data_IF_840645085422
#
_entry.id   IF_840645085422
#
_cell.length_a   1.000
_cell.length_b   1.000
_cell.length_c   1.000
_cell.angle_alpha   90.00
_cell.angle_beta   90.00
_cell.angle_gamma   90.00
#
_symmetry.space_group_name_H-M   'P 1'
#
loop_
_entity.id
_entity.type
_entity.pdbx_description
1 polymer ?
#
# COMPACT_ATOMS: atom_id res chain seq x y z
N UNK A 1 15.38 17.06 4.28
CA UNK A 1 14.18 16.90 4.51
C UNK A 1 13.66 15.84 5.03
N UNK A 2 14.15 15.01 6.38
CA UNK A 2 13.91 14.23 7.31
C UNK A 2 13.65 15.08 8.54
N UNK A 3 14.38 16.10 9.06
CA UNK A 3 14.82 16.77 10.18
C UNK A 3 13.86 17.90 9.58
N UNK A 4 13.65 18.35 8.43
CA UNK A 4 12.21 19.51 8.30
C UNK A 4 10.74 19.17 8.37
N UNK A 5 11.12 17.85 7.77
CA UNK A 5 9.54 16.96 7.98
C UNK A 5 8.83 17.08 9.34
N UNK A 6 10.17 16.57 10.36
CA UNK A 6 9.86 16.34 11.67
C UNK A 6 9.54 17.14 12.58
N UNK A 7 10.67 18.90 11.88
CA UNK A 7 10.30 19.88 12.35
C UNK A 7 8.63 20.47 12.07
N UNK A 8 8.44 20.39 11.37
CA UNK A 8 7.03 20.46 10.98
C UNK A 8 6.24 19.89 11.70
N UNK A 9 6.13 19.18 12.58
CA UNK A 9 5.16 17.91 12.69
C UNK A 9 4.71 16.38 12.06
N UNK A 10 5.74 15.96 11.30
CA UNK A 10 5.21 15.20 10.42
C UNK A 10 5.35 13.73 11.18
N UNK A 11 4.49 12.95 11.86
CA UNK A 11 4.44 12.12 12.30
C UNK A 11 4.85 10.43 11.64
N UNK A 12 3.79 10.39 10.85
CA UNK A 12 3.61 9.63 9.89
C UNK A 12 4.62 9.35 8.37
N UNK A 13 5.61 8.67 8.12
CA UNK A 13 6.44 8.16 7.14
C UNK A 13 6.11 7.22 6.03
N UNK A 14 5.66 7.36 4.94
CA UNK A 14 5.58 6.40 4.15
C UNK A 14 6.75 5.95 3.20
N UNK A 15 7.86 4.93 3.18
CA UNK A 15 9.01 4.14 2.61
C UNK A 15 7.97 4.16 1.38
N UNK A 16 8.15 4.25 0.32
CA UNK A 16 7.42 3.83 -0.92
C UNK A 16 8.36 3.89 -2.52
N UNK A 17 7.74 4.51 -3.63
CA UNK A 17 8.18 4.87 -5.15
C UNK A 17 7.59 4.09 -5.69
N UNK A 18 8.41 3.44 -6.80
CA UNK A 18 8.49 1.97 -7.04
C UNK A 18 8.77 0.76 -6.83
N UNK A 19 9.63 0.93 -5.76
CA UNK A 19 10.09 -0.07 -5.09
C UNK A 19 11.42 0.86 -3.64
N UNK A 20 11.22 0.52 -2.65
CA UNK A 20 12.34 1.43 -2.11
C UNK A 20 13.37 0.34 -1.12
N UNK A 21 13.45 -0.87 -1.56
CA UNK A 21 14.46 -1.41 -1.43
C UNK A 21 15.71 -1.54 -2.65
N UNK A 22 15.55 -0.86 -3.65
CA UNK A 22 16.48 -0.80 -4.63
C UNK A 22 17.81 0.10 -4.01
N UNK A 23 17.22 0.75 -3.13
CA UNK A 23 18.05 2.15 -2.82
C UNK A 23 19.17 1.57 -1.85
N UNK A 24 20.54 1.68 -2.12
CA UNK A 24 21.73 0.86 -1.37
C UNK A 24 21.39 1.76 0.12
N UNK A 25 21.15 2.91 0.16
CA UNK A 25 21.01 3.43 1.40
C UNK A 25 19.80 3.11 2.37
N UNK A 26 19.42 2.44 2.09
CA UNK A 26 17.70 2.51 2.58
C UNK A 26 17.79 2.12 4.24
N UNK A 27 18.96 1.25 4.46
CA UNK A 27 18.97 1.09 5.96
C UNK A 27 19.51 1.91 6.40
N UNK A 28 19.99 3.03 6.13
CA UNK A 28 20.86 4.94 7.05
C UNK A 28 19.25 5.32 6.95
N UNK A 29 18.38 5.16 5.78
CA UNK A 29 17.29 6.16 5.77
C UNK A 29 16.33 5.83 7.07
N UNK A 30 16.11 4.82 6.89
CA UNK A 30 15.40 4.00 7.86
C UNK A 30 15.78 3.89 9.34
N UNK A 31 17.45 4.10 9.76
CA UNK A 31 17.46 3.89 10.87
C UNK A 31 17.51 5.63 11.50
N UNK A 32 17.98 6.56 10.13
CA UNK A 32 17.83 7.50 10.64
C UNK A 32 16.37 8.09 11.33
N UNK A 33 15.46 7.54 10.15
CA UNK A 33 13.89 8.05 10.36
C UNK A 33 13.41 7.71 11.94
N UNK A 34 13.82 6.29 12.17
CA UNK A 34 13.32 5.50 13.61
C UNK A 34 14.08 6.42 14.41
N UNK A 35 15.23 7.10 14.49
CA UNK A 35 15.52 7.18 15.70
C UNK A 35 15.16 8.85 15.54
N UNK A 36 14.78 9.19 14.81
CA UNK A 36 13.63 10.86 14.91
C UNK A 36 12.33 10.52 15.45
N UNK A 37 11.74 9.54 15.75
CA UNK A 37 10.47 8.67 16.22
C UNK A 37 9.48 8.70 15.05
N UNK A 38 9.80 8.89 14.25
CA UNK A 38 8.69 8.53 12.86
C UNK A 38 8.25 6.98 13.04
N UNK A 39 6.75 7.44 13.00
CA UNK A 39 6.12 5.70 12.53
C UNK A 39 6.30 5.70 11.15
N UNK A 40 6.94 4.17 10.84
CA UNK A 40 7.69 4.04 9.68
C UNK A 40 6.42 3.35 9.21
N UNK A 41 5.58 2.75 7.72
CA UNK A 41 5.52 2.13 6.86
C UNK A 41 6.16 2.03 5.72
N UNK A 42 6.52 0.50 5.48
CA UNK A 42 7.33 0.66 4.32
C UNK A 42 6.00 -0.11 3.24
N UNK A 43 6.35 0.43 2.11
CA UNK A 43 5.50 -0.17 0.98
C UNK A 43 6.61 -0.94 -0.34
N UNK A 44 6.39 -1.98 -0.98
CA UNK A 44 7.38 -2.82 -1.03
C UNK A 44 6.77 -3.66 -2.45
N UNK A 45 7.52 -4.23 -3.44
CA UNK A 45 7.12 -5.33 -3.84
C UNK A 45 7.58 -6.63 -3.37
N UNK A 46 8.41 -7.04 -1.92
CA UNK A 46 8.53 -7.79 -1.61
C UNK A 46 9.99 -8.50 -1.87
N UNK A 47 10.45 -8.05 -3.55
CA UNK A 47 11.35 -9.08 -4.11
C UNK A 47 13.11 -8.88 -3.79
N UNK A 48 13.25 -7.79 -2.87
CA UNK A 48 14.58 -6.84 -2.89
C UNK A 48 15.07 -7.34 -1.15
N UNK A 49 14.26 -8.05 -0.15
CA UNK A 49 14.79 -8.19 1.07
C UNK A 49 15.98 -9.02 1.24
N UNK A 50 16.84 -8.75 1.78
CA UNK A 50 17.89 -9.68 2.09
C UNK A 50 17.75 -9.70 3.78
N UNK A 51 18.85 -10.43 4.06
CA UNK A 51 18.64 -10.94 5.11
C UNK A 51 19.41 -10.02 6.22
N UNK A 52 19.82 -9.22 5.72
CA UNK A 52 20.77 -8.16 6.74
C UNK A 52 19.02 -7.11 6.98
N UNK A 53 18.68 -6.63 5.84
CA UNK A 53 17.35 -5.91 5.60
C UNK A 53 16.16 -6.30 6.89
N UNK A 54 16.01 -7.88 6.70
CA UNK A 54 15.24 -8.44 7.51
C UNK A 54 15.74 -8.50 9.04
N UNK A 55 17.16 -8.74 9.22
CA UNK A 55 17.60 -8.90 10.47
C UNK A 55 17.92 -7.27 11.34
N UNK A 56 17.49 -6.35 10.03
CA UNK A 56 17.61 -5.36 11.03
C UNK A 56 16.06 -4.77 11.16
N UNK A 57 15.17 -5.11 10.95
CA UNK A 57 14.22 -4.81 10.70
C UNK A 57 13.53 -5.54 11.91
N UNK A 58 13.99 -6.76 12.27
CA UNK A 58 13.43 -7.72 13.41
C UNK A 58 13.97 -6.47 14.44
N UNK A 59 15.31 -6.29 14.95
CA UNK A 59 15.97 -5.51 15.65
C UNK A 59 14.70 -4.12 16.23
N UNK A 60 14.75 -3.45 14.93
CA UNK A 60 13.81 -1.91 15.17
C UNK A 60 12.91 -2.22 13.87
N UNK A 61 11.50 -2.70 14.37
CA UNK A 61 10.14 -2.76 13.53
C UNK A 61 9.55 -1.47 13.02
N UNK A 62 9.45 -1.69 11.78
CA UNK A 62 8.12 -0.51 11.34
C UNK A 62 7.06 -0.27 12.31
N UNK A 63 6.02 0.14 11.81
CA UNK A 63 4.73 0.16 12.29
C UNK A 63 3.71 -0.84 11.36
N UNK A 64 4.20 -0.75 9.85
CA UNK A 64 3.82 -1.96 9.15
C UNK A 64 5.16 -2.39 8.06
N UNK A 65 4.91 -3.16 7.23
CA UNK A 65 5.44 -3.88 6.16
C UNK A 65 4.45 -3.61 5.07
N UNK A 66 4.06 -3.54 3.96
CA UNK A 66 2.45 -3.73 3.26
C UNK A 66 3.38 -4.32 1.63
N UNK A 67 2.96 -5.31 1.56
CA UNK A 67 3.80 -6.24 0.38
C UNK A 67 2.27 -5.82 -0.51
N UNK A 68 2.77 -5.97 -2.13
CA UNK A 68 1.71 -6.49 -2.75
C UNK A 68 1.92 -7.97 -3.22
N UNK A 69 0.72 -8.41 -3.07
CA UNK A 69 0.13 -9.51 -3.32
C UNK A 69 -0.69 -9.70 -4.38
N UNK A 70 -0.40 -9.60 -5.91
CA UNK A 70 -1.27 -9.72 -6.94
C UNK A 70 -1.96 -10.93 -7.35
N UNK A 71 -1.60 -12.02 -7.14
CA UNK A 71 -2.16 -13.45 -7.25
C UNK A 71 -1.49 -14.27 -6.33
N UNK A 72 -2.07 -15.77 -6.13
CA UNK A 72 -1.56 -17.03 -5.34
C UNK A 72 -1.35 -17.73 -6.55
N UNK A 73 -1.63 -17.49 -7.78
CA UNK A 73 -0.74 -18.47 -8.67
C UNK A 73 0.30 -17.97 -9.60
N UNK A 74 1.50 -18.40 -10.27
CA UNK A 74 2.33 -17.77 -10.86
C UNK A 74 1.76 -17.42 -12.33
N UNK A 75 0.51 -17.64 -12.50
CA UNK A 75 0.16 -17.16 -14.01
C UNK A 75 -0.70 -15.70 -13.72
N UNK A 76 -0.83 -15.90 -12.67
CA UNK A 76 -2.30 -14.51 -12.70
C UNK A 76 -1.18 -13.44 -11.87
N UNK A 77 0.09 -13.82 -10.95
CA UNK A 77 1.01 -12.84 -10.45
C UNK A 77 1.49 -12.15 -11.37
N UNK A 78 2.68 -13.22 -12.69
CA UNK A 78 3.52 -12.99 -13.42
C UNK A 78 2.40 -12.38 -14.90
N UNK A 79 1.58 -12.46 -14.95
CA UNK A 79 0.67 -11.68 -15.97
C UNK A 79 0.80 -10.08 -15.83
N UNK A 80 0.76 -9.96 -14.19
CA UNK A 80 0.34 -8.50 -13.61
C UNK A 80 2.00 -8.02 -13.48
N UNK A 81 2.65 -8.69 -12.97
CA UNK A 81 4.15 -7.82 -12.62
C UNK A 81 5.12 -7.69 -14.22
N UNK A 82 5.29 -8.95 -14.57
CA UNK A 82 5.65 -9.06 -16.13
C UNK A 82 6.96 -9.58 -15.79
N UNK A 83 6.92 -10.63 -14.80
CA UNK A 83 8.32 -10.85 -14.88
C UNK A 83 8.58 -12.51 -14.26
N UNK A 84 8.75 -13.08 -14.76
CA UNK A 84 8.98 -14.89 -14.42
C UNK A 84 9.37 -14.91 -13.77
N UNK A 85 8.70 -15.78 -12.27
CA UNK A 85 9.36 -16.42 -10.87
C UNK A 85 9.39 -15.38 -10.18
N UNK A 86 8.68 -14.10 -10.66
CA UNK A 86 8.64 -12.99 -9.34
C UNK A 86 7.47 -13.64 -8.27
N UNK A 87 6.60 -14.58 -8.72
CA UNK A 87 5.61 -15.31 -7.92
C UNK A 87 6.32 -15.54 -6.32
N UNK A 88 7.12 -16.77 -6.85
CA UNK A 88 8.11 -17.42 -5.86
C UNK A 88 8.91 -16.91 -5.23
N UNK A 89 9.57 -15.74 -5.78
CA UNK A 89 10.20 -15.03 -4.67
C UNK A 89 9.54 -13.99 -4.35
N UNK A 90 8.19 -13.56 -4.59
CA UNK A 90 7.42 -12.57 -3.41
C UNK A 90 6.95 -13.67 -2.05
N UNK A 91 6.89 -14.80 -2.74
CA UNK A 91 6.34 -15.81 -1.71
C UNK A 91 7.40 -16.13 -0.20
N UNK A 92 8.29 -16.33 -1.04
CA UNK A 92 9.67 -17.08 -0.28
C UNK A 92 9.43 -15.52 0.66
N UNK A 93 9.47 -14.64 0.62
CA UNK A 93 9.76 -13.21 1.43
C UNK A 93 8.55 -13.40 2.06
N UNK A 94 7.64 -13.54 1.82
CA UNK A 94 6.13 -13.33 2.73
C UNK A 94 6.26 -14.45 3.62
N UNK A 95 7.02 -15.30 3.98
CA UNK A 95 6.85 -16.38 4.37
C UNK A 95 7.91 -16.42 5.46
N UNK A 96 9.27 -15.86 5.04
CA UNK A 96 10.26 -15.49 5.56
C UNK A 96 9.76 -14.42 6.93
N UNK A 97 9.16 -12.98 6.57
CA UNK A 97 8.56 -12.30 7.23
C UNK A 97 7.80 -12.60 8.15
N UNK A 98 6.75 -13.80 7.48
CA UNK A 98 5.49 -14.29 8.36
C UNK A 98 6.16 -14.89 9.58
N UNK A 99 7.48 -15.32 9.35
CA UNK A 99 7.79 -16.89 10.43
C UNK A 99 8.60 -15.50 11.57
N UNK A 100 9.21 -14.53 11.18
CA UNK A 100 9.78 -13.42 11.73
C UNK A 100 8.55 -13.12 12.57
N UNK A 101 7.56 -13.22 12.22
CA UNK A 101 6.33 -12.06 13.02
C UNK A 101 7.01 -10.69 12.65
N UNK A 102 7.48 -10.34 11.84
CA UNK A 102 7.45 -9.09 11.51
C UNK A 102 5.88 -8.60 10.83
N UNK A 103 5.97 -7.23 11.13
CA UNK A 103 4.71 -6.75 11.05
C UNK A 103 3.96 -6.35 9.43
N UNK A 104 3.50 -7.54 9.08
CA UNK A 104 3.09 -7.84 7.87
C UNK A 104 1.83 -7.71 7.54
N UNK A 105 1.56 -7.08 5.84
CA UNK A 105 0.38 -6.73 5.81
C UNK A 105 0.22 -7.46 3.99
N UNK A 106 -0.76 -7.85 3.57
CA UNK A 106 -0.84 -8.09 1.95
C UNK A 106 -1.50 -7.24 1.50
N UNK A 107 -1.37 -6.55 0.65
CA UNK A 107 -1.93 -5.92 -0.28
C UNK A 107 -2.42 -6.31 -1.98
N UNK A 108 -3.14 -5.95 -2.73
CA UNK A 108 -3.96 -6.48 -3.95
C UNK A 108 -4.43 -5.40 -4.75
N UNK A 109 -3.69 -4.66 -5.75
CA UNK A 109 -4.76 -3.74 -6.47
C UNK A 109 -5.83 -4.94 -7.08
N UNK A 110 -6.98 -4.46 -7.20
CA UNK A 110 -8.12 -5.58 -7.44
C UNK A 110 -8.45 -5.31 -9.16
N UNK A 111 -8.10 -5.60 -10.26
CA UNK A 111 -8.23 -6.07 -11.54
C UNK A 111 -8.18 -7.19 -12.06
N UNK A 112 -9.42 -6.39 -13.20
CA UNK A 112 -9.49 -7.64 -14.44
C UNK A 112 -8.77 -9.10 -14.26
N UNK A 113 -7.89 -9.05 -14.67
CA UNK A 113 -6.54 -10.25 -14.05
C UNK A 113 -6.77 -11.47 -12.99
N UNK A 114 -6.65 -10.20 -11.87
CA UNK A 114 -6.91 -10.97 -10.66
C UNK A 114 -8.22 -11.30 -9.90
N UNK A 115 -8.79 -10.26 -10.55
CA UNK A 115 -10.78 -10.13 -9.48
C UNK A 115 -10.60 -11.98 -9.23
N UNK A 116 -10.96 -12.34 -9.83
CA UNK A 116 -11.10 -13.69 -9.27
C UNK A 116 -10.31 -14.80 -8.37
N UNK A 117 -8.97 -14.16 -7.50
CA UNK A 117 -8.12 -14.35 -6.57
C UNK A 117 -8.48 -13.35 -5.85
N UNK A 118 -9.06 -12.58 -5.49
CA UNK A 118 -8.75 -11.50 -4.38
C UNK A 118 -9.19 -11.77 -2.98
N UNK A 119 -10.41 -12.94 -3.20
CA UNK A 119 -10.80 -13.13 -1.85
C UNK A 119 -9.95 -14.63 -1.59
N UNK A 120 -9.59 -15.23 -2.30
CA UNK A 120 -8.39 -16.42 -2.32
C UNK A 120 -7.06 -15.68 -1.84
N UNK A 121 -6.36 -14.48 -2.16
CA UNK A 121 -5.12 -14.05 -1.43
C UNK A 121 -5.68 -13.66 -0.04
N UNK A 122 -6.95 -12.87 0.18
CA UNK A 122 -7.10 -12.99 1.73
C UNK A 122 -7.22 -14.05 2.21
N UNK A 123 -7.80 -15.17 2.16
CA UNK A 123 -7.74 -16.41 2.45
C UNK A 123 -6.20 -17.07 3.29
N UNK A 124 -5.72 -17.20 2.01
CA UNK A 124 -3.79 -17.50 2.25
C UNK A 124 -3.40 -16.20 3.16
N UNK A 125 -3.53 -15.18 2.99
CA UNK A 125 -3.22 -13.90 3.70
C UNK A 125 -3.78 -14.66 5.79
N UNK A 126 -4.66 -15.03 5.91
CA UNK A 126 -5.38 -15.56 7.21
C UNK A 126 -4.61 -16.95 7.58
N UNK A 127 -4.60 -17.70 6.77
CA UNK A 127 -3.80 -18.70 6.94
C UNK A 127 -2.50 -18.71 7.26
N UNK A 128 -1.44 -17.29 7.00
CA UNK A 128 -0.44 -17.38 7.16
C UNK A 128 0.36 -16.34 8.22
N UNK A 129 -0.76 -15.35 8.40
CA UNK A 129 -0.73 -14.49 9.61
C UNK A 129 -2.04 -14.45 10.57
N UNK A 130 -2.61 -15.12 10.59
CA UNK A 130 -3.74 -15.51 11.63
C UNK A 130 -4.91 -14.83 11.22
N UNK A 131 -6.07 -14.71 11.79
CA UNK A 131 -7.37 -14.48 11.54
C UNK A 131 -7.24 -13.02 12.05
N UNK A 132 -8.46 -11.75 11.03
CA UNK A 132 -7.91 -10.57 12.05
C UNK A 132 -8.40 -10.43 13.50
N UNK A 133 -7.71 -9.94 14.32
CA UNK A 133 -8.23 -9.45 15.77
C UNK A 133 -8.61 -8.15 15.29
N UNK A 134 -9.28 -7.64 16.07
CA UNK A 134 -10.27 -6.30 16.38
C UNK A 134 -9.23 -4.99 15.98
N UNK A 135 -9.66 -4.60 15.06
CA UNK A 135 -8.79 -3.57 14.37
C UNK A 135 -7.16 -3.78 13.60
N UNK A 136 -7.56 -5.22 13.76
CA UNK A 136 -6.11 -5.64 12.47
C UNK A 136 -6.04 -6.32 11.63
N UNK A 137 -6.26 -5.49 10.38
CA UNK A 137 -6.37 -5.86 8.83
C UNK A 137 -5.26 -6.60 8.46
N UNK A 138 -4.43 -8.14 8.14
CA UNK A 138 -3.44 -8.77 7.50
C UNK A 138 -4.11 -8.16 5.95
N UNK A 139 -4.97 -7.93 5.68
CA UNK A 139 -5.63 -8.13 4.12
C UNK A 139 -5.61 -6.91 3.49
N UNK A 140 -5.67 -6.01 2.77
CA UNK A 140 -5.90 -5.14 2.13
C UNK A 140 -6.50 -4.89 0.20
N UNK A 141 -7.48 -4.40 -0.27
CA UNK A 141 -7.29 -4.41 -1.71
C UNK A 141 -7.61 -3.06 -2.15
N UNK A 142 -7.60 -2.55 -3.45
CA UNK A 142 -7.74 -1.77 -3.98
C UNK A 142 -8.41 -1.61 -5.30
N UNK A 143 -9.59 -1.61 -5.57
CA UNK A 143 -9.91 -1.51 -6.66
C UNK A 143 -9.55 -0.06 -7.80
N UNK A 144 -9.13 1.03 -7.18
CA UNK A 144 -8.91 1.95 -7.69
C UNK A 144 -8.08 1.94 -8.63
N UNK A 145 -8.08 2.41 -10.34
CA UNK A 145 -6.58 2.29 -11.27
C UNK A 145 -6.49 3.98 -11.47
N UNK A 146 -5.98 4.75 -11.81
CA UNK A 146 -5.96 5.84 -12.49
C UNK A 146 -5.55 6.22 -13.91
N UNK A 147 -5.56 6.97 -14.83
CA UNK A 147 -4.71 7.32 -15.96
C UNK A 147 -3.16 7.35 -15.54
N UNK A 148 -2.46 7.83 -16.40
CA UNK A 148 -1.03 8.12 -16.20
C UNK A 148 -0.91 9.68 -16.07
N UNK A 149 0.17 10.16 -15.13
CA UNK A 149 0.03 11.35 -15.23
C UNK A 149 0.15 12.26 -16.88
N UNK A 150 0.89 11.52 -17.84
CA UNK A 150 1.29 12.06 -19.33
C UNK A 150 -0.29 11.77 -19.75
N UNK A 151 -1.97 11.51 -19.18
CA UNK A 151 -2.76 11.46 -19.81
C UNK A 151 -3.50 9.95 -21.00
N UNK A 152 -2.24 9.16 -19.87
CA UNK A 152 -2.56 7.87 -21.01
C UNK A 152 -3.42 7.17 -20.14
N UNK A 153 -4.70 6.54 -20.92
CA UNK A 153 -5.52 6.03 -19.96
C UNK A 153 -5.66 4.52 -20.13
N UNK A 154 -4.74 3.93 -20.51
CA UNK A 154 -4.26 2.50 -20.77
C UNK A 154 -4.57 1.58 -19.76
N UNK A 155 -3.97 2.33 -18.71
CA UNK A 155 -4.31 1.60 -17.13
C UNK A 155 -5.54 1.41 -16.89
N UNK A 156 -6.31 2.22 -17.57
CA UNK A 156 -7.84 2.07 -16.70
C UNK A 156 -8.51 1.20 -17.76
N UNK A 157 -8.01 0.36 -18.07
CA UNK A 157 -8.67 -0.73 -19.28
C UNK A 157 -8.51 -2.04 -18.21
N UNK A 158 -7.94 -2.26 -17.04
CA UNK A 158 -7.72 -2.88 -16.19
C UNK A 158 -8.40 -2.58 -14.86
N UNK A 159 -9.19 -1.37 -15.10
CA UNK A 159 -10.35 -1.43 -13.95
C UNK A 159 -11.64 -2.24 -14.20
N UNK A 160 -12.35 -2.65 -12.96
CA UNK A 160 -13.38 -4.00 -12.89
C UNK A 160 -14.52 -2.27 -12.87
N UNK A 161 -15.91 -2.67 -13.56
CA UNK A 161 -17.11 -2.33 -13.69
C UNK A 161 -17.56 -2.59 -12.62
N UNK A 162 -18.66 -1.49 -12.34
CA UNK A 162 -19.11 -1.71 -10.57
C UNK A 162 -20.19 -3.04 -10.22
N UNK A 163 -20.55 -3.59 -11.51
CA UNK A 163 -21.01 -4.94 -11.14
C UNK A 163 -20.17 -6.08 -11.03
N UNK A 164 -19.46 -6.11 -11.22
CA UNK A 164 -17.62 -6.70 -11.00
C UNK A 164 -17.12 -6.44 -9.47
N UNK A 165 -17.16 -5.29 -9.48
CA UNK A 165 -16.73 -4.95 -8.25
C UNK A 165 -17.60 -5.59 -7.22
N UNK A 166 -19.14 -5.52 -7.11
CA UNK A 166 -19.84 -5.87 -6.32
C UNK A 166 -19.78 -7.45 -6.19
N UNK A 167 -19.82 -8.14 -7.49
CA UNK A 167 -19.35 -9.65 -7.47
C UNK A 167 -18.24 -9.95 -6.33
N UNK A 168 -16.89 -9.21 -6.33
CA UNK A 168 -15.89 -9.79 -5.51
C UNK A 168 -15.78 -9.33 -4.49
N UNK A 169 -17.04 -8.35 -3.87
CA UNK A 169 -17.27 -7.45 -2.61
C UNK A 169 -17.71 -8.79 -1.88
N UNK A 170 -18.97 -9.53 -2.88
CA UNK A 170 -19.77 -10.53 -2.04
C UNK A 170 -19.14 -11.32 -2.26
N UNK A 171 -18.21 -12.50 -2.72
CA UNK A 171 -17.53 -13.34 -2.28
C UNK A 171 -17.00 -13.27 -1.07
N UNK A 172 -16.89 -12.64 -0.15
CA UNK A 172 -16.35 -12.38 1.06
C UNK A 172 -17.04 -12.20 2.37
N UNK A 173 -17.64 -12.59 3.05
CA UNK A 173 -18.48 -12.00 3.99
C UNK A 173 -18.60 -11.09 4.69
N UNK A 174 -16.97 -11.11 5.06
CA UNK A 174 -16.34 -10.12 5.99
C UNK A 174 -16.13 -9.14 5.50
N UNK A 175 -16.04 -8.78 3.96
CA UNK A 175 -15.70 -7.56 2.72
C UNK A 175 -16.71 -7.30 2.77
N UNK A 176 -17.82 -7.89 2.51
CA UNK A 176 -19.16 -7.40 2.29
C UNK A 176 -20.11 -7.24 3.11
N UNK A 177 -19.74 -7.29 4.92
CA UNK A 177 -20.55 -6.82 5.64
C UNK A 177 -19.94 -5.55 6.34
N UNK A 178 -18.50 -5.40 5.60
CA UNK A 178 -18.13 -4.03 6.35
C UNK A 178 -18.04 -3.20 4.89
N UNK A 179 -18.23 -3.64 3.90
CA UNK A 179 -18.64 -2.23 2.83
C UNK A 179 -20.17 -2.41 2.84
N UNK A 180 -20.69 -2.80 3.92
CA UNK A 180 -22.52 -2.34 3.94
C UNK A 180 -22.21 -1.63 5.06
N UNK A 181 -21.58 -1.98 6.16
CA UNK A 181 -21.50 -0.81 7.42
C UNK A 181 -20.99 0.40 6.92
N UNK A 182 -20.33 0.86 6.44
CA UNK A 182 -19.72 2.13 5.25
C UNK A 182 -20.90 2.66 4.80
N UNK A 183 -21.77 2.04 3.68
CA UNK A 183 -22.65 2.33 3.24
C UNK A 183 -24.04 3.40 4.16
N UNK A 184 -24.20 2.38 5.66
CA UNK A 184 -24.68 2.33 6.13
C UNK A 184 -23.84 3.76 7.62
N UNK A 185 -23.04 3.78 7.47
CA UNK A 185 -22.04 4.82 8.43
C UNK A 185 -22.57 6.30 8.37
N UNK A 186 -23.00 7.06 9.04
CA UNK A 186 -23.20 8.41 9.33
C UNK A 186 -21.66 9.01 8.65
N UNK A 187 -21.83 9.90 7.81
CA UNK A 187 -21.01 10.93 7.60
C UNK A 187 -20.86 11.84 8.78
N UNK A 188 -19.55 11.63 8.89
CA UNK A 188 -19.46 12.63 10.13
C UNK A 188 -19.34 14.10 9.73
N UNK A 189 -20.41 14.77 10.50
CA UNK A 189 -21.16 16.04 10.45
C UNK A 189 -20.26 17.05 10.69
N UNK A 190 -18.96 16.59 9.51
CA UNK A 190 -18.06 18.13 9.68
C UNK A 190 -18.67 19.34 9.20
N UNK A 191 -18.14 20.24 10.03
CA UNK A 191 -18.47 21.60 9.60
C UNK A 191 -18.03 22.06 8.19
N UNK A 192 -18.42 21.69 7.54
CA UNK A 192 -17.97 22.37 6.14
C UNK A 192 -19.02 23.20 5.77
N UNK A 193 -17.14 24.35 5.74
CA UNK A 193 -17.75 25.72 4.87
C UNK A 193 -18.22 25.56 3.64
N UNK A 194 -19.35 25.59 3.40
CA UNK A 194 -20.20 24.92 2.33
C UNK A 194 -19.61 26.13 1.03
N UNK A 195 -19.34 26.67 1.08
CA UNK A 195 -18.34 27.94 -0.11
C UNK A 195 -18.21 27.07 -1.22
N UNK A 196 -17.40 25.46 -0.87
CA UNK A 196 -16.91 24.68 -1.82
C UNK A 196 -17.29 23.83 -1.80
N UNK A 197 -17.50 22.83 -2.78
CA UNK A 197 -18.08 21.85 -3.30
C UNK A 197 -17.15 20.53 -3.16
N UNK A 198 -15.69 20.57 -3.25
CA UNK A 198 -14.51 20.07 -3.20
C UNK A 198 -13.47 20.79 -2.23
N UNK A 199 -12.52 20.37 -1.30
CA UNK A 199 -11.25 20.05 -0.86
C UNK A 199 -11.16 19.08 -0.87
N UNK A 200 -9.61 19.94 -1.55
CA UNK A 200 -8.28 18.64 -1.59
C UNK A 200 -7.76 19.08 -0.40
N UNK A 201 -7.60 17.74 0.20
CA UNK A 201 -6.04 17.62 1.54
C UNK A 201 -5.29 17.71 1.96
N UNK A 202 -4.27 17.83 0.00
CA UNK A 202 -3.67 17.76 -0.54
C UNK A 202 -2.57 19.19 0.58
N UNK A 203 -1.21 18.37 0.40
CA UNK A 203 -0.54 19.75 1.35
C UNK A 203 -1.29 20.38 3.01
N UNK A 204 -2.33 19.75 3.47
CA UNK A 204 -3.18 19.71 4.60
C UNK A 204 -2.90 19.23 5.25
N UNK A 205 -2.50 17.86 4.92
CA UNK A 205 -2.39 16.16 5.96
C UNK A 205 -1.70 15.22 5.36
N UNK A 206 -1.16 15.55 3.80
CA UNK A 206 -0.56 15.25 3.27
C UNK A 206 0.50 15.62 2.21
N UNK A 207 1.66 15.16 1.69
CA UNK A 207 2.52 15.52 0.94
C UNK A 207 3.50 14.37 0.68
N UNK A 208 3.70 14.54 -0.62
CA UNK A 208 4.80 13.24 -0.99
C UNK A 208 5.97 13.91 -1.59
N UNK A 209 7.51 13.02 -0.97
CA UNK A 209 8.86 13.41 -1.78
C UNK A 209 8.82 12.69 -2.72
N UNK A 210 9.17 12.76 -3.84
CA UNK A 210 10.00 12.12 -5.14
C UNK A 210 11.50 11.65 -5.08
N UNK A 211 12.08 10.48 -5.38
CA UNK A 211 13.12 9.86 -4.95
C UNK A 211 14.32 10.65 -5.02
N UNK A 212 14.07 12.13 -5.96
CA UNK A 212 14.78 13.20 -6.42
C UNK A 212 14.98 14.03 -4.94
N UNK A 213 14.22 14.01 -3.79
CA UNK A 213 14.06 15.31 -3.13
C UNK A 213 12.95 16.38 -3.03
N UNK A 214 12.25 16.59 -4.57
CA UNK A 214 11.20 17.46 -4.98
C UNK A 214 9.98 16.96 -4.19
N UNK A 215 9.93 18.11 -3.51
CA UNK A 215 8.46 18.08 -3.12
C UNK A 215 7.07 18.15 -3.83
N UNK A 216 5.84 17.62 -3.83
CA UNK A 216 4.71 17.23 -4.05
C UNK A 216 3.45 17.58 -3.06
N UNK A 217 2.69 18.07 -3.68
CA UNK A 217 1.43 18.32 -3.16
C UNK A 217 0.28 16.98 -3.16
N UNK A 218 0.47 16.34 -4.19
CA UNK A 218 -0.26 15.80 -5.27
C UNK A 218 0.23 14.52 -5.93
N UNK A 219 0.24 13.61 -5.72
CA UNK A 219 0.97 12.63 -7.06
C UNK A 219 0.07 12.85 -7.90
N UNK A 220 -0.64 13.01 -8.32
CA UNK A 220 -1.70 13.36 -9.76
C UNK A 220 -1.07 15.00 -10.11
N UNK A 221 -0.58 15.61 -9.16
CA UNK A 221 -0.42 16.70 -10.33
C UNK A 221 1.35 17.17 -10.03
N UNK A 222 2.00 17.18 -11.27
CA UNK A 222 3.44 17.46 -11.42
C UNK A 222 3.94 18.96 -11.35
N UNK A 223 2.92 19.66 -11.94
CA UNK A 223 3.20 21.04 -11.99
C UNK A 223 3.31 21.78 -11.36
N UNK A 224 3.26 21.75 -9.55
CA UNK A 224 3.30 22.62 -8.45
C UNK A 224 4.43 21.93 -7.52
N UNK A 225 5.04 21.04 -8.23
CA UNK A 225 6.28 20.80 -7.70
C UNK A 225 7.28 22.14 -7.25
N UNK A 226 7.39 21.88 -5.57
CA UNK A 226 8.90 23.05 -5.58
C UNK A 226 10.41 22.07 -5.14
N UNK A 227 11.24 22.93 -5.84
CA UNK A 227 12.27 22.19 -5.25
C UNK A 227 13.12 23.04 -4.08
#
# INVERSE_FOLDING_TARGET
ILDEIHKEGCVWLNLTGGEPLIREDFLEIYAYAKEKGFIITIFTNGCLFTEAIINYLKKSPPCSIEITLNGITPDTYEAITQIPGSFSKAMEVIQILAKKKLPLILKSNCLKPNKHEVGKIKRCTEELLGKPARNKYYFKYDPMIYPRLNGDKTPTNFRLSFKELLKVKKEDPDIWQEYQKGLHSDFPDLERDRAFLYRCNAWLSQFFISPYGRLKFCLFWDKFSID
#
